data_IF_624696383818
#
_entry.id   IF_624696383818
#
_cell.length_a   1.000
_cell.length_b   1.000
_cell.length_c   1.000
_cell.angle_alpha   90.00
_cell.angle_beta   90.00
_cell.angle_gamma   90.00
#
_symmetry.space_group_name_H-M   'P 1'
#
loop_
_entity.id
_entity.type
_entity.pdbx_description
1 polymer ?
#
# COMPACT_ATOMS: atom_id res chain seq x y z
N UNK A 1 22.16 -1.48 33.82
CA UNK A 1 21.63 -1.29 35.11
C UNK A 1 20.05 -0.82 34.66
N UNK A 2 19.29 -1.26 35.67
CA UNK A 2 18.09 -1.03 36.43
C UNK A 2 17.31 0.34 36.76
N UNK A 3 16.41 0.94 35.66
CA UNK A 3 15.66 1.63 36.33
C UNK A 3 13.76 1.64 36.35
N UNK A 4 13.25 2.52 37.32
CA UNK A 4 12.28 2.85 37.33
C UNK A 4 11.43 3.64 37.35
N UNK A 5 10.24 3.94 36.86
CA UNK A 5 9.73 5.09 36.61
C UNK A 5 8.30 4.81 36.66
N UNK A 6 7.63 5.87 37.76
CA UNK A 6 6.53 5.70 37.60
C UNK A 6 5.90 7.13 37.48
N UNK A 7 4.41 7.27 36.52
CA UNK A 7 3.93 7.95 36.35
C UNK A 7 2.35 8.04 36.70
N UNK A 8 2.30 9.48 37.18
CA UNK A 8 0.48 9.85 37.95
C UNK A 8 0.13 9.99 36.41
N UNK A 9 -1.37 9.85 36.56
CA UNK A 9 -2.39 11.13 35.66
C UNK A 9 -2.16 12.25 35.68
N UNK A 10 -1.70 13.20 36.63
CA UNK A 10 -1.47 14.39 36.62
C UNK A 10 -0.37 14.70 35.36
N UNK A 11 0.70 13.76 35.57
CA UNK A 11 2.28 13.99 35.02
C UNK A 11 3.15 13.66 35.86
N UNK A 12 2.90 14.22 37.14
CA UNK A 12 4.28 13.36 38.33
C UNK A 12 4.92 12.15 38.10
N UNK A 13 6.45 12.94 37.63
CA UNK A 13 6.82 11.18 37.68
C UNK A 13 7.81 11.16 39.18
N UNK A 14 7.65 9.99 39.47
CA UNK A 14 8.78 9.21 40.34
C UNK A 14 9.81 8.51 39.53
N UNK A 15 11.37 9.00 39.59
CA UNK A 15 12.36 7.89 39.27
C UNK A 15 13.07 7.49 40.14
N UNK A 16 13.16 5.95 40.38
CA UNK A 16 13.86 5.77 40.96
C UNK A 16 15.36 4.65 39.84
N UNK A 17 16.90 5.40 40.12
CA UNK A 17 17.65 5.00 39.87
C UNK A 17 18.78 4.12 40.88
N UNK A 18 18.23 2.67 40.99
CA UNK A 18 18.76 2.21 41.50
C UNK A 18 19.05 2.18 43.34
N UNK A 19 17.54 2.57 43.95
CA UNK A 19 17.73 2.90 45.26
C UNK A 19 17.79 4.32 45.29
N UNK A 20 18.04 5.22 44.63
CA UNK A 20 17.81 6.77 44.61
C UNK A 20 16.70 7.05 43.81
N UNK A 21 15.81 8.01 44.72
CA UNK A 21 14.47 8.26 44.24
C UNK A 21 14.38 9.97 44.11
N UNK A 22 13.81 9.74 42.81
CA UNK A 22 13.72 11.36 42.29
C UNK A 22 12.50 11.52 42.12
N UNK A 23 11.26 13.12 42.29
CA UNK A 23 10.61 13.29 42.02
C UNK A 23 10.28 14.52 41.29
N UNK A 24 9.86 14.72 40.01
CA UNK A 24 9.71 15.79 38.94
C UNK A 24 8.16 16.21 38.67
N UNK A 25 7.82 17.23 38.79
CA UNK A 25 6.61 17.67 37.81
C UNK A 25 6.77 18.07 36.36
N UNK A 26 5.32 16.90 35.56
CA UNK A 26 5.54 17.35 34.02
C UNK A 26 4.56 18.30 33.98
N UNK A 27 4.37 18.73 32.36
CA UNK A 27 2.85 20.10 31.90
C UNK A 27 2.37 18.44 31.61
N UNK A 28 2.33 17.22 31.03
CA UNK A 28 1.90 16.00 30.76
C UNK A 28 2.64 14.61 30.71
N UNK A 29 1.83 13.82 31.11
CA UNK A 29 2.20 12.43 31.01
C UNK A 29 3.31 12.65 30.04
N UNK A 30 2.80 12.81 29.02
CA UNK A 30 4.20 12.81 27.70
C UNK A 30 5.55 13.00 27.72
N UNK A 31 5.05 14.44 27.96
CA UNK A 31 6.46 14.96 28.76
C UNK A 31 7.03 14.38 29.80
N UNK A 32 6.49 13.98 30.50
CA UNK A 32 7.32 12.68 31.75
C UNK A 32 7.88 11.83 31.48
N UNK A 33 6.89 10.60 29.99
CA UNK A 33 7.71 10.26 29.64
C UNK A 33 8.85 10.10 28.62
N UNK A 34 8.81 11.44 27.79
CA UNK A 34 10.03 11.75 26.82
C UNK A 34 10.97 11.46 28.04
N UNK A 35 10.97 12.42 29.34
CA UNK A 35 12.05 12.51 29.99
C UNK A 35 12.83 11.75 30.85
N UNK A 36 11.82 10.64 31.08
CA UNK A 36 12.35 9.23 31.54
C UNK A 36 13.05 8.46 30.67
N UNK A 37 12.71 8.66 29.07
CA UNK A 37 13.22 8.02 27.48
C UNK A 37 14.64 8.49 27.57
N UNK A 38 14.77 9.98 27.94
CA UNK A 38 15.90 11.06 27.70
C UNK A 38 17.18 10.50 28.65
N UNK A 39 16.59 10.23 29.93
CA UNK A 39 17.47 9.66 31.15
C UNK A 39 18.05 8.17 31.38
N UNK A 40 16.84 7.36 30.51
CA UNK A 40 17.60 6.17 30.26
C UNK A 40 18.50 6.12 29.34
N UNK A 41 18.51 6.81 28.28
CA UNK A 41 19.27 7.00 26.67
C UNK A 41 20.89 7.81 27.45
N UNK A 42 20.56 8.66 28.17
CA UNK A 42 22.06 9.44 28.65
C UNK A 42 22.32 8.33 29.89
N UNK A 43 22.01 7.66 30.61
CA UNK A 43 22.71 6.69 31.22
C UNK A 43 23.38 5.66 30.44
N UNK A 44 22.56 4.75 29.87
CA UNK A 44 23.05 3.90 29.08
C UNK A 44 24.58 4.00 28.35
N UNK A 45 24.04 5.59 27.59
CA UNK A 45 25.24 6.26 26.83
C UNK A 45 26.92 6.09 27.57
N UNK A 46 26.22 6.84 29.15
CA UNK A 46 27.45 7.45 29.81
C UNK A 46 27.95 5.83 30.84
N UNK A 47 27.19 5.00 31.15
CA UNK A 47 27.72 3.74 31.79
C UNK A 47 28.20 3.07 30.66
N UNK A 48 28.43 3.06 29.34
CA UNK A 48 28.21 2.40 28.31
C UNK A 48 27.80 0.34 28.29
N UNK A 49 26.74 0.84 29.17
CA UNK A 49 25.90 -0.61 28.78
C UNK A 49 24.24 -0.53 29.36
N UNK A 50 24.06 -1.66 28.70
CA UNK A 50 22.31 -1.26 28.58
C UNK A 50 21.82 -1.04 30.06
N UNK A 51 20.84 -0.44 29.53
CA UNK A 51 19.79 0.11 30.73
C UNK A 51 18.24 -0.38 30.89
N UNK A 52 17.80 -1.26 31.64
CA UNK A 52 16.77 -2.09 31.87
C UNK A 52 15.66 -0.98 32.23
N UNK A 53 14.46 -0.63 31.45
CA UNK A 53 13.95 0.94 32.55
C UNK A 53 12.21 -0.15 32.54
N UNK A 54 11.88 -0.28 33.37
CA UNK A 54 10.74 -0.29 33.83
C UNK A 54 9.76 1.00 34.28
N UNK A 55 8.54 1.02 33.42
CA UNK A 55 7.73 2.07 33.53
C UNK A 55 6.08 2.10 33.87
N UNK A 56 5.56 2.49 34.89
CA UNK A 56 4.49 2.29 35.14
C UNK A 56 4.09 4.10 34.87
N UNK A 57 2.84 3.76 34.38
CA UNK A 57 2.03 4.99 33.91
C UNK A 57 0.37 4.86 33.23
N UNK A 58 -0.32 5.62 33.60
CA UNK A 58 -2.10 5.17 33.53
C UNK A 58 -2.60 4.42 32.54
N UNK A 59 -1.36 4.26 31.20
CA UNK A 59 -1.44 3.26 30.18
C UNK A 59 -1.25 1.77 30.43
N UNK A 60 -0.46 1.73 31.61
CA UNK A 60 -0.12 -0.14 31.97
C UNK A 60 0.96 0.44 32.31
N UNK A 61 1.47 -0.82 32.85
CA UNK A 61 3.12 -1.29 33.13
C UNK A 61 3.81 -1.99 32.15
N UNK A 62 5.06 -1.18 31.94
CA UNK A 62 6.19 -1.95 30.20
C UNK A 62 7.91 -2.00 30.88
N UNK A 63 8.40 -2.85 30.57
CA UNK A 63 9.56 -3.22 30.72
C UNK A 63 10.36 -2.67 29.32
N UNK A 64 11.72 -2.17 29.15
CA UNK A 64 12.30 -1.33 28.26
C UNK A 64 13.70 -1.52 28.19
N UNK A 65 14.22 -2.08 27.34
CA UNK A 65 16.04 -2.36 27.25
C UNK A 65 16.34 -0.95 26.68
N UNK A 66 16.82 -0.19 26.94
CA UNK A 66 17.47 0.85 26.30
C UNK A 66 19.17 0.34 26.16
N UNK A 67 19.67 -0.13 24.70
CA UNK A 67 20.95 -0.22 24.43
C UNK A 67 22.13 0.88 24.25
N UNK A 68 23.15 0.71 24.43
CA UNK A 68 24.16 2.03 24.26
C UNK A 68 24.34 3.06 23.49
N UNK A 69 23.83 2.18 22.24
CA UNK A 69 23.82 2.86 20.88
C UNK A 69 22.25 3.37 20.85
N UNK A 70 21.31 3.75 21.62
CA UNK A 70 20.09 4.55 21.35
C UNK A 70 19.43 3.54 21.03
N UNK A 71 19.15 2.22 20.36
CA UNK A 71 18.55 1.19 20.27
C UNK A 71 17.59 1.02 21.53
N UNK A 72 16.10 1.29 21.39
CA UNK A 72 14.66 1.06 22.34
C UNK A 72 14.49 -0.72 22.26
N UNK A 73 14.56 -1.57 22.53
CA UNK A 73 13.90 -3.04 22.61
C UNK A 73 12.55 -2.91 23.63
N UNK A 74 11.42 -3.09 23.09
CA UNK A 74 10.44 -3.34 23.77
C UNK A 74 10.29 -5.10 24.69
N UNK A 75 10.67 -5.48 25.78
CA UNK A 75 10.80 -6.26 26.32
C UNK A 75 9.00 -7.19 26.24
N UNK A 76 8.73 -7.75 25.74
CA UNK A 76 7.50 -8.53 26.55
C UNK A 76 7.36 -9.09 27.00
N UNK A 77 6.53 -8.81 28.70
CA UNK A 77 6.48 -9.41 30.04
C UNK A 77 6.41 -10.81 29.84
N UNK A 78 7.84 -11.75 30.23
CA UNK A 78 8.39 -12.98 30.36
C UNK A 78 8.10 -13.30 31.18
N UNK A 79 6.77 -14.16 31.26
CA UNK A 79 5.95 -14.79 32.94
C UNK A 79 7.30 -15.74 32.69
N UNK A 80 7.60 -15.30 34.52
CA UNK A 80 8.62 -16.32 34.97
C UNK A 80 8.36 -17.86 34.64
N UNK A 81 9.33 -18.60 34.52
CA UNK A 81 9.63 -19.99 34.42
C UNK A 81 9.25 -20.60 35.62
N UNK A 82 8.20 -21.62 35.87
CA UNK A 82 7.87 -22.17 36.94
C UNK A 82 8.30 -23.64 36.99
N UNK A 83 9.66 -24.06 37.36
CA UNK A 83 10.16 -25.35 37.07
C UNK A 83 9.39 -26.73 37.08
N UNK A 84 9.85 -27.50 36.43
CA UNK A 84 9.35 -28.94 36.08
C UNK A 84 9.66 -29.76 37.25
N UNK A 85 8.32 -30.18 37.61
CA UNK A 85 8.17 -31.59 38.51
C UNK A 85 7.35 -32.61 37.84
N UNK A 86 7.55 -34.18 38.09
CA UNK A 86 7.58 -35.38 37.36
C UNK A 86 5.99 -35.91 36.73
N UNK A 87 6.13 -36.10 36.02
CA UNK A 87 4.78 -37.10 35.33
C UNK A 87 4.64 -38.36 36.15
N UNK A 88 3.46 -38.39 36.71
CA UNK A 88 3.08 -39.98 36.85
C UNK A 88 1.95 -40.16 36.13
N UNK A 89 1.57 -41.18 35.81
CA UNK A 89 0.65 -41.65 34.51
C UNK A 89 -1.01 -41.89 35.21
N UNK A 90 -1.66 -42.30 34.04
CA UNK A 90 -3.09 -43.31 33.83
C UNK A 90 -3.68 -42.51 34.63
N UNK A 91 -5.53 -42.22 34.47
CA UNK A 91 -6.20 -43.17 33.67
C UNK A 91 -7.53 -42.95 33.08
N UNK A 92 -8.04 -43.78 32.25
CA UNK A 92 -8.96 -43.40 30.82
C UNK A 92 -10.57 -42.97 31.25
N UNK A 93 -11.43 -42.53 30.75
CA UNK A 93 -12.67 -42.18 30.86
C UNK A 93 -13.02 -41.98 29.54
N UNK A 94 -13.46 -42.72 28.54
CA UNK A 94 -14.28 -42.79 27.20
C UNK A 94 -15.95 -42.30 27.34
N UNK A 95 -16.72 -42.23 26.30
CA UNK A 95 -17.30 -40.55 26.73
C UNK A 95 -19.22 -41.02 27.33
N UNK A 96 -20.12 -40.43 27.32
CA UNK A 96 -21.57 -40.31 27.57
C UNK A 96 -21.94 -39.15 26.82
N UNK A 97 -22.59 -39.54 25.54
CA UNK A 97 -23.40 -39.11 24.63
C UNK A 97 -24.67 -39.16 25.30
N UNK A 98 -25.92 -38.05 25.32
CA UNK A 98 -27.02 -38.60 25.34
C UNK A 98 -27.78 -36.91 24.85
N UNK A 99 -28.57 -36.58 24.36
CA UNK A 99 -28.94 -35.18 23.95
C UNK A 99 -30.67 -34.65 24.44
N UNK A 100 -30.81 -33.53 24.60
CA UNK A 100 -31.95 -33.14 24.87
C UNK A 100 -32.15 -31.85 24.29
N UNK A 101 -33.16 -31.55 23.74
CA UNK A 101 -34.23 -30.84 23.24
C UNK A 101 -35.79 -31.31 22.86
N UNK A 102 -36.59 -30.95 23.25
CA UNK A 102 -37.86 -29.86 23.03
C UNK A 102 -38.52 -28.74 23.94
N UNK A 103 -38.85 -27.83 24.00
CA UNK A 103 -39.97 -27.52 23.78
C UNK A 103 -40.78 -26.31 23.85
N UNK A 104 -41.18 -25.13 22.75
CA UNK A 104 -41.86 -24.09 22.90
C UNK A 104 -43.00 -23.59 23.59
N UNK A 105 -43.03 -22.71 24.28
CA UNK A 105 -44.88 -22.03 24.73
C UNK A 105 -45.42 -21.27 23.69
N UNK A 106 -46.61 -21.19 23.03
CA UNK A 106 -46.91 -20.44 22.37
C UNK A 106 -48.26 -19.58 22.38
N UNK A 107 -49.09 -18.58 22.42
CA UNK A 107 -50.41 -18.49 22.16
C UNK A 107 -50.95 -16.97 23.85
N UNK A 108 -51.43 -15.82 23.20
CA UNK A 108 -52.61 -15.73 22.21
C UNK A 108 -52.18 -14.46 20.95
N UNK A 109 -52.80 -14.33 20.12
CA UNK A 109 -53.26 -13.76 18.98
C UNK A 109 -54.59 -12.88 19.71
N UNK A 110 -55.31 -11.43 19.40
CA UNK A 110 -55.95 -10.92 19.06
C UNK A 110 -56.30 -9.92 18.01
N UNK A 111 -56.91 -10.60 16.70
CA UNK A 111 -58.31 -10.22 16.19
C UNK A 111 -58.67 -8.72 16.10
N UNK A 112 -59.54 -7.96 15.89
CA UNK A 112 -60.05 -8.08 14.14
C UNK A 112 -59.97 -6.73 13.74
N UNK A 113 -59.84 -5.84 12.49
CA UNK A 113 -60.81 -5.42 11.73
C UNK A 113 -60.63 -5.05 10.62
N UNK A 114 -61.48 -4.94 9.42
CA UNK A 114 -60.90 -5.50 8.09
C UNK A 114 -61.71 -4.03 7.31
N UNK A 115 -61.67 -3.69 6.19
CA UNK A 115 -62.80 -4.04 4.87
C UNK A 115 -61.66 -2.99 3.77
N UNK A 116 -61.31 -3.70 2.50
CA UNK A 116 -61.92 -3.84 1.43
C UNK A 116 -61.47 -2.45 0.07
N UNK A 117 -61.53 -2.55 -1.09
CA UNK A 117 -60.91 -3.18 -2.27
C UNK A 117 -60.03 -2.06 -3.55
N UNK A 118 -58.67 -3.12 -4.04
CA UNK A 118 -58.65 -2.71 -5.35
C UNK A 118 -58.76 -1.92 -5.89
N UNK A 119 -57.49 -1.24 -6.57
CA UNK A 119 -57.04 -0.41 -7.78
C UNK A 119 -55.91 -0.86 -8.80
N UNK A 120 -55.97 -1.47 -9.67
CA UNK A 120 -55.03 -1.78 -10.77
C UNK A 120 -54.30 -0.63 -11.24
N UNK A 121 -53.06 -0.91 -10.89
CA UNK A 121 -52.46 0.23 -12.20
C UNK A 121 -52.75 -0.09 -13.67
N UNK A 122 -52.68 0.90 -14.70
CA UNK A 122 -53.54 0.84 -15.96
C UNK A 122 -51.37 0.84 -16.74
N UNK A 123 -51.18 -0.10 -17.53
CA UNK A 123 -49.86 -0.13 -18.58
C UNK A 123 -49.74 1.68 -18.97
N UNK A 124 -49.28 2.12 -19.03
CA UNK A 124 -48.18 3.34 -19.49
C UNK A 124 -47.41 2.69 -20.92
N UNK A 125 -47.80 3.24 -21.87
CA UNK A 125 -47.22 2.83 -23.12
C UNK A 125 -46.21 3.16 -23.50
N UNK A 126 -44.78 2.95 -23.90
CA UNK A 126 -43.52 2.98 -23.97
C UNK A 126 -43.43 3.67 -25.60
N UNK A 127 -42.52 4.82 -25.67
CA UNK A 127 -42.39 5.26 -27.00
C UNK A 127 -41.89 3.94 -27.74
N UNK A 128 -41.97 3.81 -28.88
CA UNK A 128 -41.39 2.92 -29.78
C UNK A 128 -39.91 3.37 -30.42
N UNK A 129 -39.00 2.24 -30.19
CA UNK A 129 -38.05 2.72 -30.93
C UNK A 129 -37.51 3.49 -32.20
N UNK A 130 -37.22 5.40 -32.70
CA UNK A 130 -37.19 4.96 -33.92
C UNK A 130 -35.87 4.63 -34.81
N UNK A 131 -36.28 4.04 -35.86
CA UNK A 131 -35.43 2.96 -37.11
C UNK A 131 -34.50 4.33 -37.50
N UNK A 132 -33.26 4.23 -37.24
CA UNK A 132 -31.73 5.24 -37.26
C UNK A 132 -31.47 4.27 -38.78
N UNK A 133 -31.98 4.34 -39.80
CA UNK A 133 -31.19 4.37 -41.12
C UNK A 133 -30.00 3.87 -41.33
N UNK A 134 -29.59 2.59 -41.28
CA UNK A 134 -27.86 2.23 -41.90
C UNK A 134 -27.52 2.72 -43.16
N UNK A 135 -26.27 3.62 -43.09
CA UNK A 135 -25.88 3.93 -44.30
C UNK A 135 -25.60 2.94 -45.13
N UNK A 136 -26.50 2.89 -46.48
CA UNK A 136 -25.73 2.03 -47.43
C UNK A 136 -24.36 2.04 -48.07
N UNK A 137 -23.99 0.82 -48.11
CA UNK A 137 -22.61 0.53 -48.62
C UNK A 137 -22.64 0.77 -50.36
N UNK A 138 -21.95 1.30 -50.49
CA UNK A 138 -22.29 1.47 -52.76
C UNK A 138 -21.34 0.24 -52.84
N UNK A 139 -21.78 -0.76 -53.71
CA UNK A 139 -21.50 -2.42 -54.08
C UNK A 139 -20.48 -1.40 -55.44
N UNK A 140 -18.98 -2.09 -55.17
CA UNK A 140 -18.11 -1.43 -56.51
C UNK A 140 -18.02 -3.00 -57.13
N UNK A 141 -18.47 -3.05 -58.69
CA UNK A 141 -18.29 -4.08 -59.65
C UNK A 141 -16.64 -4.47 -59.78
N UNK A 142 -16.86 -6.09 -59.69
CA UNK A 142 -15.49 -5.98 -60.54
C UNK A 142 -14.74 -6.03 -62.00
N UNK A 143 -13.95 -5.61 -62.44
CA UNK A 143 -13.61 -6.44 -63.62
C UNK A 143 -12.45 -7.32 -63.48
N UNK A 144 -11.88 -7.87 -64.60
CA UNK A 144 -11.88 -9.84 -65.35
C UNK A 144 -10.16 -9.59 -65.61
N UNK A 145 -10.06 -10.50 -64.84
CA UNK A 145 -8.44 -11.23 -65.45
C UNK A 145 -7.76 -10.96 -66.87
N UNK A 146 -6.62 -10.23 -67.11
CA UNK A 146 -5.57 -9.84 -67.82
C UNK A 146 -3.93 -10.40 -67.25
N UNK A 147 -3.53 -11.27 -68.14
CA UNK A 147 -2.48 -11.92 -68.11
C UNK A 147 -1.04 -11.15 -67.63
N UNK A 148 -0.44 -11.73 -66.78
CA UNK A 148 1.49 -11.61 -67.47
C UNK A 148 1.86 -10.76 -68.13
N UNK A 149 3.04 -9.86 -67.92
CA UNK A 149 4.17 -9.54 -68.44
C UNK A 149 4.96 -9.11 -67.08
N UNK A 150 6.62 -9.37 -66.85
CA UNK A 150 7.72 -8.77 -66.78
C UNK A 150 7.93 -8.06 -65.42
N UNK A 151 8.73 -8.24 -64.61
CA UNK A 151 9.84 -7.52 -63.76
C UNK A 151 10.26 -6.45 -64.17
N UNK A 152 9.78 -5.04 -63.71
CA UNK A 152 11.13 -4.44 -63.84
C UNK A 152 11.15 -3.08 -62.45
N UNK A 153 12.21 -3.15 -61.93
CA UNK A 153 12.20 -2.07 -60.31
C UNK A 153 12.14 -0.88 -60.87
N UNK A 154 10.68 -0.13 -60.74
CA UNK A 154 9.99 1.20 -59.87
C UNK A 154 10.91 1.63 -58.98
N UNK A 155 11.42 2.96 -59.00
CA UNK A 155 11.97 3.45 -57.76
C UNK A 155 10.47 4.29 -56.95
N UNK A 156 10.82 3.63 -56.07
CA UNK A 156 9.54 4.57 -54.82
C UNK A 156 9.73 6.15 -54.67
N UNK A 157 9.00 6.30 -55.68
CA UNK A 157 8.65 8.13 -55.24
C UNK A 157 7.74 8.27 -54.51
N UNK A 158 7.87 8.73 -53.24
CA UNK A 158 6.93 9.03 -52.23
C UNK A 158 5.90 9.62 -52.51
N UNK A 159 4.80 9.09 -51.96
CA UNK A 159 3.74 9.87 -52.95
C UNK A 159 3.11 11.20 -52.10
N UNK A 160 3.12 12.23 -52.76
CA UNK A 160 3.00 13.60 -52.03
C UNK A 160 1.64 13.58 -51.26
N UNK A 161 1.81 14.05 -49.95
CA UNK A 161 0.41 14.09 -49.24
C UNK A 161 -0.86 14.86 -49.64
N UNK A 162 -1.76 13.92 -49.85
CA UNK A 162 -2.93 14.14 -50.01
C UNK A 162 -3.31 15.13 -48.94
N UNK A 163 -4.20 16.15 -49.04
CA UNK A 163 -5.21 17.82 -48.02
C UNK A 163 -5.41 16.60 -47.04
N UNK A 164 -5.52 15.57 -46.92
CA UNK A 164 -6.55 14.94 -45.58
C UNK A 164 -5.32 14.55 -44.87
N UNK A 165 -4.09 14.37 -44.99
CA UNK A 165 -2.67 14.43 -44.39
C UNK A 165 -1.84 15.26 -43.86
N UNK A 166 -2.67 16.25 -44.04
CA UNK A 166 -1.77 18.05 -43.81
C UNK A 166 -3.09 18.70 -42.65
N UNK A 167 -4.19 18.16 -42.28
CA UNK A 167 -4.97 18.63 -41.30
C UNK A 167 -4.05 18.47 -39.64
N UNK A 168 -3.41 19.12 -39.21
CA UNK A 168 -2.95 19.09 -37.90
C UNK A 168 -4.10 18.32 -36.64
N UNK A 169 -3.90 16.85 -36.38
CA UNK A 169 -4.00 16.32 -35.53
C UNK A 169 -4.48 17.19 -34.41
N UNK A 170 -5.70 17.77 -33.82
CA UNK A 170 -6.44 18.21 -32.58
C UNK A 170 -5.97 17.73 -31.40
N UNK A 171 -5.59 16.56 -31.72
CA UNK A 171 -5.29 15.70 -30.43
C UNK A 171 -3.35 15.78 -30.27
N UNK A 172 -2.75 16.78 -29.77
CA UNK A 172 -1.55 16.82 -29.65
C UNK A 172 -1.30 15.67 -28.59
N UNK A 173 -0.52 14.28 -28.87
CA UNK A 173 0.03 14.14 -28.65
C UNK A 173 1.33 14.71 -27.46
N UNK A 174 1.49 14.18 -26.48
CA UNK A 174 2.72 15.11 -25.60
C UNK A 174 4.15 14.27 -26.55
N UNK A 175 4.40 15.69 -27.21
CA UNK A 175 5.84 14.77 -28.44
C UNK A 175 6.87 15.14 -27.33
N UNK A 176 7.57 13.60 -27.69
CA UNK A 176 9.09 13.59 -26.83
C UNK A 176 9.93 14.83 -27.17
N UNK A 177 9.59 15.44 -28.05
CA UNK A 177 10.24 16.37 -28.95
C UNK A 177 10.36 17.81 -28.72
N UNK A 178 9.74 17.90 -27.34
CA UNK A 178 9.11 19.02 -26.49
C UNK A 178 10.44 19.24 -26.37
N UNK A 179 11.12 21.00 -26.19
CA UNK A 179 12.16 21.73 -26.00
C UNK A 179 12.82 20.90 -24.73
N UNK A 180 14.06 21.34 -23.99
CA UNK A 180 14.11 21.36 -22.72
C UNK A 180 13.25 22.34 -22.02
N UNK A 181 12.72 21.68 -20.53
CA UNK A 181 12.09 22.52 -19.80
C UNK A 181 13.01 22.12 -17.93
N UNK A 182 14.07 21.50 -18.02
CA UNK A 182 14.31 21.43 -16.51
C UNK A 182 15.57 22.07 -16.99
N UNK A 183 16.24 22.71 -15.86
CA UNK A 183 17.50 23.09 -15.37
C UNK A 183 17.93 24.67 -16.56
N UNK A 184 18.76 24.73 -16.06
CA UNK A 184 19.81 26.05 -17.04
C UNK A 184 19.04 26.43 -18.48
N UNK A 185 18.87 24.87 -18.92
CA UNK A 185 18.70 24.71 -20.49
C UNK A 185 16.95 24.69 -20.56
N UNK A 186 16.24 24.65 -19.68
CA UNK A 186 14.73 25.29 -19.68
C UNK A 186 14.53 26.62 -19.52
N UNK A 187 15.45 26.63 -18.40
CA UNK A 187 15.22 28.77 -18.16
C UNK A 187 16.33 29.47 -19.23
N UNK A 188 16.57 28.47 -20.27
CA UNK A 188 17.18 29.58 -21.55
C UNK A 188 16.06 29.59 -22.58
N UNK A 189 15.59 28.57 -22.56
CA UNK A 189 14.24 28.07 -23.48
C UNK A 189 13.20 29.03 -23.27
N UNK A 190 12.73 28.86 -21.70
CA UNK A 190 11.80 30.21 -21.71
C UNK A 190 12.20 31.69 -21.98
N UNK A 191 13.84 31.96 -22.39
CA UNK A 191 14.21 33.10 -22.94
C UNK A 191 13.86 33.36 -24.39
N UNK A 192 13.54 32.13 -25.19
CA UNK A 192 13.00 32.08 -26.60
C UNK A 192 13.83 31.23 -27.40
N UNK A 193 15.08 30.53 -26.59
CA UNK A 193 16.03 29.23 -26.79
C UNK A 193 15.57 27.83 -27.55
N UNK A 194 15.33 27.26 -28.52
CA UNK A 194 14.97 25.82 -28.12
C UNK A 194 16.15 24.60 -28.40
N UNK A 195 16.84 24.53 -27.06
CA UNK A 195 17.93 23.94 -26.64
C UNK A 195 17.14 22.13 -26.25
N UNK A 196 17.74 21.11 -27.32
CA UNK A 196 17.29 19.78 -26.89
C UNK A 196 17.57 19.82 -24.87
N UNK A 197 16.80 18.46 -24.63
CA UNK A 197 16.52 18.03 -23.61
C UNK A 197 17.87 17.08 -23.22
N UNK A 198 18.48 17.31 -21.90
CA UNK A 198 19.33 16.63 -21.73
C UNK A 198 18.88 15.49 -20.85
N UNK A 199 19.91 14.16 -21.65
CA UNK A 199 19.97 12.93 -21.25
C UNK A 199 19.08 12.95 -20.38
N UNK A 200 19.15 13.42 -18.66
CA UNK A 200 18.84 12.69 -17.78
C UNK A 200 17.66 13.78 -17.72
N UNK A 201 16.85 14.46 -18.31
CA UNK A 201 15.52 14.74 -18.62
C UNK A 201 14.87 14.01 -19.67
N UNK A 202 15.40 13.12 -20.57
CA UNK A 202 15.30 12.72 -21.54
C UNK A 202 14.50 11.24 -20.41
N UNK A 203 15.72 10.54 -19.73
CA UNK A 203 14.70 9.76 -18.85
C UNK A 203 13.93 9.71 -17.98
N UNK A 204 13.67 11.01 -17.31
CA UNK A 204 12.86 11.53 -16.60
C UNK A 204 11.19 11.59 -17.48
N UNK A 205 11.22 12.27 -18.54
CA UNK A 205 10.22 12.04 -19.07
C UNK A 205 10.17 10.75 -19.92
N UNK A 206 10.44 9.79 -19.35
CA UNK A 206 10.42 8.93 -20.34
C UNK A 206 10.44 7.66 -19.13
N UNK A 207 10.31 7.87 -18.25
CA UNK A 207 9.57 7.31 -16.50
C UNK A 207 8.15 7.98 -16.44
N UNK A 208 8.03 8.93 -16.47
CA UNK A 208 7.03 9.94 -16.40
C UNK A 208 5.74 9.27 -17.32
N UNK A 209 6.50 9.43 -18.17
CA UNK A 209 5.42 8.55 -19.66
C UNK A 209 4.68 7.30 -19.29
N UNK A 210 5.96 6.11 -18.49
CA UNK A 210 5.40 5.26 -18.20
C UNK A 210 4.33 4.97 -17.45
N UNK A 211 4.48 5.79 -16.54
CA UNK A 211 4.06 5.97 -15.18
C UNK A 211 2.40 6.58 -15.24
N UNK A 212 2.20 7.20 -16.61
CA UNK A 212 1.58 8.13 -16.70
C UNK A 212 0.61 7.10 -18.33
N UNK A 213 0.04 6.00 -18.36
CA UNK A 213 0.00 4.89 -19.16
C UNK A 213 -1.14 4.32 -18.27
N UNK A 214 -2.35 3.85 -19.11
CA UNK A 214 -3.57 3.72 -18.26
C UNK A 214 -3.85 2.37 -18.97
N UNK A 215 -3.72 1.39 -18.20
CA UNK A 215 -4.19 -0.24 -18.26
C UNK A 215 -6.12 -0.68 -18.64
N UNK A 216 -6.07 -1.45 -18.96
CA UNK A 216 -6.89 -2.05 -19.57
C UNK A 216 -7.76 -2.59 -17.66
N UNK A 217 -8.35 -2.36 -17.14
CA UNK A 217 -8.75 -2.41 -16.05
C UNK A 217 -7.94 -2.19 -14.50
N UNK A 218 -8.37 -2.46 -13.72
CA UNK A 218 -7.54 -2.35 -12.37
C UNK A 218 -6.25 -3.05 -12.55
N UNK A 219 -5.40 -2.21 -11.86
CA UNK A 219 -3.73 -3.11 -11.79
C UNK A 219 -3.79 -3.23 -10.20
N UNK A 220 -3.13 -4.07 -9.98
CA UNK A 220 -2.55 -4.49 -8.43
C UNK A 220 -1.18 -4.46 -7.99
N UNK A 221 -0.70 -3.66 -7.42
CA UNK A 221 1.07 -3.60 -6.81
C UNK A 221 1.04 -4.20 -5.45
N UNK A 222 1.46 -5.69 -5.18
CA UNK A 222 1.69 -5.80 -3.64
C UNK A 222 2.92 -5.34 -3.20
N UNK A 223 3.17 -5.00 -1.89
CA UNK A 223 4.54 -4.56 -1.28
C UNK A 223 4.77 -5.84 -0.60
N UNK A 224 5.56 -6.33 -0.21
CA UNK A 224 5.77 -7.72 0.61
C UNK A 224 7.23 -7.29 1.29
N UNK A 225 7.09 -7.88 2.85
CA UNK A 225 8.20 -7.63 3.79
C UNK A 225 7.99 -8.63 4.62
N UNK A 226 8.11 -10.09 4.75
CA UNK A 226 7.95 -10.36 6.58
C UNK A 226 8.67 -9.63 7.57
N UNK A 227 9.69 -9.24 7.44
CA UNK A 227 10.40 -8.17 8.41
C UNK A 227 9.63 -6.75 8.75
N UNK A 228 9.35 -6.94 10.16
CA UNK A 228 9.21 -5.80 10.88
C UNK A 228 10.17 -4.44 10.22
N UNK A 229 9.66 -3.43 9.85
CA UNK A 229 10.14 -2.42 9.76
C UNK A 229 10.90 -2.22 8.34
N UNK A 230 11.02 -3.69 7.33
CA UNK A 230 11.56 -3.19 6.08
C UNK A 230 11.59 -2.18 5.34
N UNK A 231 10.53 -0.98 5.73
CA UNK A 231 9.91 0.12 4.63
C UNK A 231 8.69 -0.41 3.76
N UNK A 232 7.81 -1.72 3.58
CA UNK A 232 6.95 -1.46 3.18
C UNK A 232 5.77 -0.39 3.14
N UNK A 233 5.25 0.32 4.51
CA UNK A 233 4.76 1.09 4.58
C UNK A 233 4.88 2.45 3.64
N UNK A 234 6.49 2.96 3.76
CA UNK A 234 6.93 4.13 3.35
C UNK A 234 6.58 4.11 1.55
N UNK A 235 7.27 2.53 1.39
CA UNK A 235 7.24 2.38 -0.20
C UNK A 235 5.53 2.07 -0.83
N UNK A 236 4.43 1.77 -0.06
CA UNK A 236 3.13 1.83 -0.46
C UNK A 236 2.69 3.45 -0.93
N UNK A 237 3.31 4.60 0.47
CA UNK A 237 2.53 5.56 0.34
C UNK A 237 3.51 6.35 -0.89
N UNK A 238 4.78 6.39 -0.96
CA UNK A 238 5.77 6.81 -2.07
C UNK A 238 5.42 6.67 -3.75
N UNK A 239 5.23 5.50 -3.65
CA UNK A 239 4.50 4.90 -4.95
C UNK A 239 3.14 5.38 -5.34
N UNK A 240 2.21 5.41 -4.30
CA UNK A 240 0.75 5.46 -4.35
C UNK A 240 1.06 7.23 -4.74
N UNK A 241 1.68 8.06 -4.08
CA UNK A 241 1.71 9.26 -4.49
C UNK A 241 2.05 9.50 -5.78
N UNK A 242 3.33 8.71 -6.52
CA UNK A 242 3.90 8.82 -7.88
C UNK A 242 2.92 8.56 -8.90
N UNK A 243 2.19 7.45 -8.60
CA UNK A 243 0.99 6.62 -9.79
C UNK A 243 -0.03 8.15 -9.72
N UNK A 244 -0.77 8.51 -8.71
CA UNK A 244 -1.59 9.48 -8.71
C UNK A 244 -1.22 10.95 -9.51
N UNK A 245 -0.07 11.02 -8.69
CA UNK A 245 0.51 12.41 -9.57
C UNK A 245 0.70 12.62 -11.04
N UNK A 246 0.71 11.54 -11.51
CA UNK A 246 0.80 11.23 -12.76
C UNK A 246 -0.09 10.84 -13.47
N UNK A 247 -0.52 9.94 -13.09
CA UNK A 247 -1.48 8.20 -13.93
C UNK A 247 -2.89 9.48 -13.76
N UNK A 248 -3.04 10.33 -13.04
CA UNK A 248 -4.62 11.09 -12.59
C UNK A 248 -4.96 9.81 -11.03
N UNK A 249 -6.27 10.74 -10.55
CA UNK A 249 -6.75 9.91 -9.44
C UNK A 249 -7.07 8.74 -9.58
N UNK A 250 -7.68 7.94 -8.37
CA UNK A 250 -7.70 6.26 -8.78
C UNK A 250 -6.79 5.50 -8.32
N UNK A 251 -6.24 6.27 -7.20
CA UNK A 251 -4.75 5.14 -6.57
C UNK A 251 -5.63 4.83 -4.91
N UNK A 252 -5.66 3.86 -4.91
CA UNK A 252 -5.65 3.09 -3.72
C UNK A 252 -4.86 2.35 -2.73
N UNK A 253 -4.21 2.96 -1.80
CA UNK A 253 -2.85 2.26 -0.83
C UNK A 253 -4.15 1.58 0.62
N UNK A 254 -3.64 0.37 0.34
CA UNK A 254 -5.18 -0.30 1.35
C UNK A 254 -3.32 -1.20 1.88
N UNK A 255 -3.94 -1.19 3.50
CA UNK A 255 -3.37 -1.67 4.62
C UNK A 255 -4.11 -2.93 5.07
N UNK A 256 -3.47 -4.03 4.39
CA UNK A 256 -3.70 -5.73 4.41
C UNK A 256 -3.08 -6.10 5.67
N UNK A 257 -3.05 -5.88 6.34
CA UNK A 257 -2.46 -5.97 7.79
C UNK A 257 -3.28 -6.49 8.91
N UNK A 258 -3.43 -7.81 9.09
CA UNK A 258 -4.65 -8.25 10.61
C UNK A 258 -3.72 -8.11 12.11
N UNK A 259 -2.87 -7.24 11.95
CA UNK A 259 -2.10 -6.63 13.39
C UNK A 259 -2.41 -4.75 12.87
N UNK A 260 -1.62 -4.38 14.17
CA UNK A 260 -1.66 -3.03 13.77
C UNK A 260 -1.02 -2.31 12.88
N UNK A 261 -1.59 -1.91 11.71
CA UNK A 261 -0.87 -1.20 10.56
C UNK A 261 -0.48 -0.66 10.75
N UNK A 262 0.52 0.32 9.71
CA UNK A 262 1.51 1.73 10.04
C UNK A 262 0.91 2.85 8.81
N UNK A 263 -0.18 2.14 8.48
CA UNK A 263 -0.39 2.90 7.27
C UNK A 263 -0.95 4.44 7.40
N UNK A 264 -2.26 3.61 8.15
CA UNK A 264 -2.78 5.31 9.15
C UNK A 264 -1.93 5.93 9.72
N UNK A 265 -0.85 5.35 10.50
CA UNK A 265 0.06 6.68 11.40
C UNK A 265 0.82 7.20 10.66
N UNK A 266 1.07 6.79 9.08
CA UNK A 266 2.06 7.63 8.34
C UNK A 266 1.16 8.84 7.07
N UNK A 267 -0.21 8.56 7.29
CA UNK A 267 -1.02 8.92 6.25
C UNK A 267 -1.77 9.94 7.17
N UNK A 268 -2.89 11.34 6.71
CA UNK A 268 -3.31 11.59 7.01
C UNK A 268 -5.10 11.57 6.98
N UNK A 269 -5.42 11.46 7.87
CA UNK A 269 -7.16 11.34 8.31
C UNK A 269 -7.67 12.05 6.95
N UNK A 270 -9.13 11.76 7.13
CA UNK A 270 -10.18 12.36 6.47
C UNK A 270 -11.25 13.07 6.80
N UNK A 271 -11.21 13.15 8.18
CA UNK A 271 -12.23 13.53 9.56
C UNK A 271 -12.77 12.62 9.57
N UNK A 272 -12.79 11.69 9.51
CA UNK A 272 -13.97 10.11 10.16
C UNK A 272 -12.27 9.11 10.36
N UNK A 273 -12.86 8.05 11.38
CA UNK A 273 -12.18 6.86 11.75
C UNK A 273 -12.50 5.68 10.90
N UNK A 274 -13.64 5.36 10.01
CA UNK A 274 -13.35 4.51 9.26
C UNK A 274 -12.30 3.26 9.20
N UNK A 275 -12.51 2.17 8.91
CA UNK A 275 -11.34 1.17 8.47
C UNK A 275 -11.70 0.16 7.29
N UNK A 276 -11.00 -0.76 6.92
CA UNK A 276 -11.14 -1.88 6.62
C UNK A 276 -12.47 -2.67 6.72
N UNK A 277 -12.55 -2.53 7.94
CA UNK A 277 -13.30 -3.72 8.75
C UNK A 277 -15.01 -2.75 8.76
N UNK A 278 -15.22 -1.58 8.49
CA UNK A 278 -16.47 -0.97 8.28
C UNK A 278 -16.76 -0.93 6.87
N UNK A 279 -15.94 -0.79 5.78
CA UNK A 279 -15.76 -1.24 4.68
C UNK A 279 -16.30 -2.43 4.47
N UNK A 280 -15.84 -3.25 4.46
CA UNK A 280 -16.01 -4.88 4.61
C UNK A 280 -17.71 -5.02 5.13
N UNK A 281 -18.44 -5.04 6.21
CA UNK A 281 -19.74 -4.52 6.38
C UNK A 281 -20.62 -4.11 5.09
N UNK A 282 -20.17 -3.25 4.32
CA UNK A 282 -20.71 -2.56 3.61
C UNK A 282 -20.85 -3.25 1.59
N UNK A 283 -19.72 -3.77 2.05
CA UNK A 283 -19.56 -4.51 0.75
C UNK A 283 -20.39 -4.58 -0.46
N UNK A 284 -21.20 -5.04 0.36
CA UNK A 284 -22.34 -5.73 -0.98
C UNK A 284 -23.50 -4.66 -1.20
N UNK A 285 -23.40 -3.41 -0.82
CA UNK A 285 -23.68 -2.34 -0.99
C UNK A 285 -23.24 -1.70 -2.23
N UNK A 286 -21.85 -1.42 -1.71
CA UNK A 286 -20.51 -0.86 -2.83
C UNK A 286 -20.80 -1.71 -4.45
N UNK A 287 -21.40 -3.06 -4.49
CA UNK A 287 -21.28 -4.07 -5.41
C UNK A 287 -22.56 -3.45 -6.28
N UNK A 288 -23.33 -2.97 -5.81
CA UNK A 288 -24.50 -2.74 -6.62
C UNK A 288 -25.12 -1.64 -7.33
N UNK A 289 -25.64 -1.73 -8.39
CA UNK A 289 -25.18 -0.54 -9.65
C UNK A 289 -25.67 1.18 -9.09
N UNK A 290 -26.17 0.96 -8.05
CA UNK A 290 -26.90 2.01 -7.19
C UNK A 290 -25.53 2.94 -6.11
N UNK A 291 -24.68 2.51 -6.05
CA UNK A 291 -23.23 2.69 -5.17
C UNK A 291 -22.55 3.71 -6.36
N UNK A 292 -22.17 4.78 -5.44
CA UNK A 292 -21.00 5.74 -6.42
C UNK A 292 -20.28 5.36 -5.69
N UNK A 293 -18.67 6.26 -6.18
CA UNK A 293 -18.10 6.36 -5.78
C UNK A 293 -17.85 7.56 -4.35
N UNK A 294 -18.32 8.56 -4.41
CA UNK A 294 -18.83 9.55 -3.39
C UNK A 294 -19.11 8.55 -2.06
N UNK A 295 -19.95 7.63 -2.72
CA UNK A 295 -20.48 6.71 -0.56
C UNK A 295 -19.10 6.75 -0.53
N UNK A 296 -18.29 6.04 -1.19
CA UNK A 296 -16.65 5.41 -0.53
C UNK A 296 -15.94 5.97 -0.08
N UNK A 297 -16.05 7.44 0.06
CA UNK A 297 -15.02 8.49 0.71
C UNK A 297 -15.66 8.44 2.19
N UNK A 298 -16.54 7.87 2.47
CA UNK A 298 -16.71 7.60 3.92
C UNK A 298 -15.85 6.58 4.75
N UNK A 299 -15.10 5.83 3.88
CA UNK A 299 -14.28 4.65 4.10
C UNK A 299 -12.89 5.00 3.94
N UNK A 300 -12.75 5.48 2.70
CA UNK A 300 -11.25 5.56 2.66
C UNK A 300 -10.37 7.37 3.12
N UNK A 301 -9.21 7.36 3.38
CA UNK A 301 -8.43 8.53 3.77
C UNK A 301 -7.89 9.06 2.51
N UNK A 302 -8.96 10.26 2.25
CA UNK A 302 -8.06 11.01 0.94
C UNK A 302 -6.46 11.80 1.31
N UNK A 303 -5.80 11.97 0.66
CA UNK A 303 -4.63 12.41 0.85
C UNK A 303 -4.37 13.78 -0.09
N UNK A 304 -4.82 14.54 0.51
CA UNK A 304 -5.19 16.21 -0.58
C UNK A 304 -3.80 16.13 -1.45
N UNK A 305 -2.42 16.18 -0.51
CA UNK A 305 -1.05 16.77 -1.77
C UNK A 305 -0.83 15.74 -2.36
N UNK A 306 -1.75 14.63 -2.23
CA UNK A 306 -0.40 13.48 -3.30
C UNK A 306 -1.52 12.28 -4.35
N UNK A 307 -2.85 12.78 -3.47
CA UNK A 307 -4.09 12.59 -4.58
C UNK A 307 -4.53 10.71 -4.83
N UNK A 308 -4.24 10.05 -3.37
CA UNK A 308 -4.78 8.76 -3.56
C UNK A 308 -5.42 8.70 -2.07
N UNK A 309 -5.90 7.82 -2.55
CA UNK A 309 -6.93 7.20 -1.11
C UNK A 309 -6.01 6.12 -0.14
N UNK A 310 -6.81 6.22 1.38
CA UNK A 310 -6.37 5.57 2.05
C UNK A 310 -7.07 4.32 2.43
N UNK A 311 -6.99 3.02 2.71
CA UNK A 311 -7.68 2.56 3.45
C UNK A 311 -6.83 1.06 4.16
N UNK A 312 -7.65 2.08 5.35
CA UNK A 312 -6.62 1.41 6.92
C UNK A 312 -7.21 0.12 7.34
N UNK A 313 -6.60 -0.37 8.01
CA UNK A 313 -6.55 -1.44 9.04
C UNK A 313 -6.93 -0.99 10.52
N UNK A 314 -7.49 -1.58 10.65
CA UNK A 314 -8.02 -1.63 12.30
C UNK A 314 -7.32 -1.54 13.40
N UNK A 315 -7.16 -0.15 14.14
CA UNK A 315 -5.92 0.26 15.18
C UNK A 315 -6.83 -0.33 17.21
N UNK A 316 -8.64 0.08 16.48
CA UNK A 316 -8.93 0.07 17.70
C UNK A 316 -9.21 -1.14 18.91
N UNK A 317 -7.74 -0.36 19.44
CA UNK A 317 -7.30 -1.36 21.01
C UNK A 317 -8.41 -1.88 22.07
N UNK A 318 -10.15 -0.65 21.97
CA UNK A 318 -10.60 -1.41 22.74
C UNK A 318 -11.69 -2.30 22.39
N UNK A 319 -11.68 -3.27 21.40
CA UNK A 319 -12.62 -4.43 21.05
C UNK A 319 -12.23 -5.19 21.32
N UNK A 320 -12.94 -6.16 22.45
CA UNK A 320 -12.24 -7.28 23.24
C UNK A 320 -12.35 -8.52 21.80
N UNK A 321 -12.45 -8.56 20.24
CA UNK A 321 -11.57 -9.25 19.45
C UNK A 321 -11.42 -8.40 18.22
N UNK A 322 -9.64 -8.50 17.85
CA UNK A 322 -9.86 -7.15 16.94
C UNK A 322 -10.26 -8.62 15.54
N UNK A 323 -10.66 -8.26 14.26
CA UNK A 323 -11.13 -8.83 13.45
C UNK A 323 -10.24 -8.91 12.30
N UNK A 324 -9.58 -10.26 12.06
CA UNK A 324 -8.71 -10.46 11.36
C UNK A 324 -9.46 -11.13 10.20
N UNK A 325 -8.95 -9.97 8.62
CA UNK A 325 -9.26 -10.25 7.60
C UNK A 325 -9.00 -11.51 7.18
N UNK A 326 -10.18 -12.32 7.08
CA UNK A 326 -9.74 -13.85 6.22
C UNK A 326 -9.32 -13.48 4.83
N UNK A 327 -9.09 -14.79 3.81
CA UNK A 327 -8.95 -14.74 2.46
C UNK A 327 -10.04 -14.41 1.89
N UNK A 328 -11.31 -14.66 1.99
CA UNK A 328 -12.55 -14.55 1.47
C UNK A 328 -13.25 -12.85 1.67
N UNK A 329 -12.52 -12.24 2.85
CA UNK A 329 -12.53 -11.12 2.96
C UNK A 329 -12.15 -9.86 2.30
N UNK A 330 -10.74 -10.82 1.96
CA UNK A 330 -9.84 -9.89 1.18
C UNK A 330 -10.31 -10.10 -0.38
N UNK A 331 -11.12 -11.14 -1.26
CA UNK A 331 -11.46 -11.24 -2.12
C UNK A 331 -13.11 -10.16 -2.19
N UNK A 332 -13.61 -10.14 -1.57
CA UNK A 332 -14.87 -9.04 -1.09
C UNK A 332 -14.54 -7.72 -1.47
N UNK A 333 -13.49 -7.33 -0.30
CA UNK A 333 -12.97 -5.69 -0.33
C UNK A 333 -11.93 -5.78 -1.44
N UNK A 334 -11.21 -6.83 -2.20
CA UNK A 334 -10.50 -6.37 -3.51
C UNK A 334 -11.66 -6.20 -4.87
N UNK A 335 -12.87 -7.19 -4.70
CA UNK A 335 -14.13 -6.87 -5.57
C UNK A 335 -14.67 -5.18 -5.43
N UNK A 336 -14.84 -4.31 -4.67
CA UNK A 336 -15.02 -2.99 -4.35
C UNK A 336 -14.03 -2.07 -4.53
N UNK A 337 -12.87 -2.34 -4.16
CA UNK A 337 -11.15 -1.70 -4.74
C UNK A 337 -11.38 -1.80 -6.41
N UNK A 338 -10.96 -2.90 -6.75
CA UNK A 338 -11.27 -3.00 -8.27
C UNK A 338 -12.38 -2.20 -9.13
N UNK A 339 -13.50 -2.33 -8.50
CA UNK A 339 -14.82 -1.35 -9.15
C UNK A 339 -14.37 -0.22 -9.17
N UNK A 340 -13.63 0.37 -7.96
CA UNK A 340 -13.71 2.04 -8.00
C UNK A 340 -12.31 2.46 -7.95
N UNK A 341 -11.44 1.51 -8.08
CA UNK A 341 -9.89 2.65 -8.45
C UNK A 341 -9.43 1.69 -9.99
N UNK A 342 -8.32 2.12 -10.15
CA UNK A 342 -7.86 1.79 -11.37
C UNK A 342 -6.39 0.75 -11.08
N UNK A 343 -5.91 1.47 -10.04
CA UNK A 343 -4.64 0.71 -9.63
C UNK A 343 -4.54 0.76 -7.65
N UNK A 344 -4.77 -0.56 -7.28
CA UNK A 344 -4.55 -1.00 -5.94
C UNK A 344 -2.74 -1.37 -5.35
N UNK A 345 -2.58 -0.64 -4.48
CA UNK A 345 -1.44 -1.17 -3.85
C UNK A 345 -2.00 -1.71 -2.16
N UNK A 346 -1.34 -3.15 -2.45
CA UNK A 346 -1.66 -3.44 -1.32
C UNK A 346 -0.41 -3.51 -0.35
N UNK A 347 -0.02 -2.84 1.07
CA UNK A 347 0.50 -2.79 2.29
C UNK A 347 0.77 -4.18 2.60
N UNK A 348 1.35 -5.21 3.13
CA UNK A 348 1.55 -6.51 3.24
C UNK A 348 1.38 -6.28 5.02
N UNK A 349 0.70 -6.92 5.89
CA UNK A 349 1.35 -7.27 7.14
C UNK A 349 2.48 -7.93 7.43
N UNK A 350 3.15 -8.71 8.37
CA UNK A 350 4.61 -8.83 8.52
C UNK A 350 4.32 -10.63 8.35
N UNK A 351 2.79 -11.11 8.27
CA UNK A 351 2.66 -12.90 7.91
C UNK A 351 2.83 -13.44 6.41
N UNK A 352 3.90 -14.02 6.11
CA UNK A 352 3.65 -14.51 4.92
C UNK A 352 3.46 -15.56 4.34
N UNK A 353 2.24 -15.84 4.95
CA UNK A 353 1.33 -17.09 5.41
C UNK A 353 -0.30 -17.31 5.82
N UNK A 354 -1.13 -17.99 5.01
CA UNK A 354 -2.56 -17.79 5.61
C UNK A 354 -3.25 -17.40 4.39
N UNK A 355 -4.56 -17.72 4.48
CA UNK A 355 -5.56 -17.36 3.21
C UNK A 355 -5.44 -15.92 2.98
N UNK A 356 -5.41 -14.56 3.94
CA UNK A 356 -5.34 -13.68 3.87
C UNK A 356 -3.76 -13.39 2.53
N UNK A 357 -3.23 -13.47 2.75
CA UNK A 357 -1.56 -13.31 2.16
C UNK A 357 -1.96 -14.09 0.78
N UNK A 358 -2.42 -15.29 0.64
CA UNK A 358 -2.44 -15.90 -0.81
C UNK A 358 -3.81 -15.39 -1.37
N UNK A 359 -4.92 -14.88 -0.85
CA UNK A 359 -6.09 -14.15 -1.73
C UNK A 359 -5.10 -12.35 -1.98
N UNK A 360 -4.84 -12.05 -1.27
CA UNK A 360 -3.45 -10.80 -2.28
C UNK A 360 -2.59 -11.23 -3.17
N UNK A 361 -1.92 -12.48 -2.78
CA UNK A 361 -0.74 -13.03 -4.08
C UNK A 361 -1.94 -12.75 -5.46
N UNK A 362 -2.99 -14.01 -5.27
CA UNK A 362 -3.39 -14.23 -6.42
C UNK A 362 -4.51 -12.92 -7.06
N UNK A 363 -4.21 -11.61 -6.58
CA UNK A 363 -5.00 -10.54 -7.16
C UNK A 363 -4.13 -9.59 -7.62
N UNK A 364 -2.31 -10.12 -7.27
CA UNK A 364 -1.67 -9.14 -7.54
C UNK A 364 -1.05 -9.42 -9.12
N UNK A 365 -0.70 -7.62 -9.96
CA UNK A 365 -0.04 -7.73 -10.92
C UNK A 365 1.40 -7.91 -10.77
N UNK A 366 1.89 -7.31 -9.69
CA UNK A 366 3.36 -6.89 -9.49
C UNK A 366 3.63 -7.13 -8.37
N UNK A 367 4.95 -7.78 -8.05
CA UNK A 367 5.19 -7.80 -6.29
C UNK A 367 6.52 -6.72 -6.45
N UNK A 368 7.09 -5.87 -4.78
CA UNK A 368 7.24 -5.13 -4.73
C UNK A 368 8.14 -5.38 -3.37
N UNK A 369 9.48 -5.90 -3.16
CA UNK A 369 10.12 -5.86 -2.15
C UNK A 369 10.93 -4.92 -1.47
N UNK A 370 10.61 -4.10 -0.41
CA UNK A 370 11.62 -3.34 -0.11
C UNK A 370 12.35 -3.82 0.95
N UNK A 371 13.61 -3.50 1.06
CA UNK A 371 14.70 -3.76 1.19
C UNK A 371 15.54 -2.54 2.13
N UNK A 372 15.69 -2.66 3.17
CA UNK A 372 16.49 -1.31 4.25
C UNK A 372 17.74 -1.74 4.09
N UNK A 373 18.65 -0.72 3.94
CA UNK A 373 20.27 -0.60 3.86
C UNK A 373 21.00 -0.89 5.12
N UNK A 374 20.44 -1.63 6.02
CA UNK A 374 20.86 -1.71 7.49
C UNK A 374 20.64 -3.37 7.45
N UNK A 375 21.85 -4.09 8.07
CA UNK A 375 22.23 -5.74 7.78
C UNK A 375 20.90 -6.19 8.14
N UNK A 376 20.85 -7.71 7.72
CA UNK A 376 19.88 -8.74 7.36
C UNK A 376 18.54 -8.29 6.55
N UNK A 377 18.79 -7.09 5.42
CA UNK A 377 18.13 -6.95 4.25
C UNK A 377 17.86 -8.22 3.74
N UNK A 378 18.92 -8.72 2.94
CA UNK A 378 18.49 -10.36 1.91
C UNK A 378 17.78 -10.96 2.72
N UNK A 379 17.41 -11.80 3.82
CA UNK A 379 17.13 -12.59 4.53
C UNK A 379 15.29 -12.15 4.43
N UNK A 380 15.14 -11.36 4.56
CA UNK A 380 13.26 -10.93 4.46
C UNK A 380 13.03 -11.17 2.46
N UNK A 381 13.90 -10.84 1.97
CA UNK A 381 13.62 -10.64 0.35
C UNK A 381 13.85 -11.84 0.10
N UNK A 382 14.58 -12.74 0.70
CA UNK A 382 14.94 -14.19 0.30
C UNK A 382 14.07 -15.05 0.70
N UNK A 383 12.97 -14.83 1.62
CA UNK A 383 11.70 -15.26 2.31
C UNK A 383 10.55 -15.31 1.62
N UNK A 384 10.04 -14.36 1.13
CA UNK A 384 9.31 -13.62 0.25
C UNK A 384 9.49 -14.47 -1.46
N UNK A 385 11.30 -14.17 -1.65
CA UNK A 385 11.07 -15.19 -2.91
C UNK A 385 10.69 -16.82 -3.05
N UNK A 386 11.43 -17.11 -1.88
CA UNK A 386 10.87 -18.31 -1.54
C UNK A 386 9.71 -18.83 -1.57
N UNK A 387 8.92 -17.93 -0.68
CA UNK A 387 7.56 -18.57 -0.58
C UNK A 387 7.16 -18.42 -1.73
N UNK A 388 6.99 -17.30 -2.52
CA UNK A 388 6.27 -16.88 -4.13
C UNK A 388 6.48 -17.98 -5.04
N UNK A 389 7.89 -18.41 -5.03
CA UNK A 389 8.32 -19.79 -5.45
C UNK A 389 7.89 -21.27 -5.58
N UNK A 390 7.73 -20.99 -4.14
CA UNK A 390 6.72 -22.35 -3.88
C UNK A 390 4.89 -22.37 -4.36
N UNK A 391 4.67 -21.28 -4.56
CA UNK A 391 3.50 -20.98 -4.33
C UNK A 391 3.02 -21.71 -5.58
N UNK A 392 2.29 -21.22 -6.58
CA UNK A 392 1.47 -21.90 -7.99
C UNK A 392 2.17 -20.81 -9.15
N UNK A 393 1.71 -21.25 -10.35
CA UNK A 393 2.56 -20.64 -11.98
C UNK A 393 2.13 -19.37 -11.63
N UNK A 394 0.87 -18.62 -10.79
CA UNK A 394 1.07 -17.11 -10.95
C UNK A 394 1.77 -16.53 -10.29
N UNK A 395 2.12 -17.21 -8.61
CA UNK A 395 2.76 -16.65 -7.85
C UNK A 395 4.24 -17.03 -7.96
N UNK A 396 4.82 -17.75 -8.94
CA UNK A 396 6.30 -17.73 -9.21
C UNK A 396 6.38 -17.06 -10.65
N UNK A 397 5.53 -16.67 -11.41
CA UNK A 397 5.94 -15.38 -12.16
C UNK A 397 5.82 -14.24 -11.60
N UNK A 398 4.78 -13.93 -10.82
CA UNK A 398 5.51 -12.66 -9.75
C UNK A 398 6.81 -12.42 -9.22
N UNK A 399 7.38 -13.85 -8.49
CA UNK A 399 8.95 -13.69 -8.38
C UNK A 399 9.69 -13.62 -9.49
N UNK A 400 9.91 -13.73 -10.43
CA UNK A 400 10.20 -13.82 -11.67
C UNK A 400 10.35 -12.54 -12.22
N UNK A 401 9.09 -11.63 -11.87
CA UNK A 401 9.35 -10.50 -12.23
C UNK A 401 9.04 -9.29 -11.23
N UNK A 402 9.35 -9.79 -10.27
CA UNK A 402 9.46 -8.94 -8.62
C UNK A 402 10.31 -7.87 -8.95
N UNK A 403 10.27 -6.57 -8.41
CA UNK A 403 11.21 -5.31 -8.27
C UNK A 403 11.54 -4.86 -6.78
N UNK A 404 12.84 -4.90 -6.45
CA UNK A 404 13.60 -4.77 -5.47
C UNK A 404 13.87 -3.54 -5.13
N UNK A 405 13.38 -2.85 -4.11
CA UNK A 405 13.42 -1.60 -3.52
C UNK A 405 14.45 -1.56 -2.96
N UNK A 406 15.75 -0.97 -2.30
CA UNK A 406 17.20 -0.36 -2.03
C UNK A 406 16.77 0.50 -1.06
N UNK A 407 16.58 1.02 0.16
CA UNK A 407 15.77 2.09 0.87
C UNK A 407 17.61 2.48 1.59
N UNK A 408 17.82 3.71 1.50
CA UNK A 408 18.80 4.48 2.44
C UNK A 408 18.22 4.60 3.53
N UNK A 409 18.49 4.14 5.11
CA UNK A 409 18.18 4.28 6.41
C UNK A 409 18.91 5.36 6.90
N UNK A 410 20.17 5.73 6.91
CA UNK A 410 21.32 6.90 7.39
C UNK A 410 21.57 7.74 6.38
N UNK A 411 22.32 8.80 7.10
CA UNK A 411 22.79 9.68 5.44
C UNK A 411 24.47 8.52 5.11
N UNK A 412 24.79 8.19 6.06
CA UNK A 412 26.64 7.57 6.36
C UNK A 412 26.28 6.48 4.93
N UNK A 413 25.13 5.72 4.56
CA UNK A 413 24.60 4.92 3.66
C UNK A 413 25.09 6.03 2.40
N UNK A 414 25.72 6.11 2.24
CA UNK A 414 25.86 6.68 0.65
C UNK A 414 25.48 5.49 -0.68
N UNK A 415 25.87 5.85 -2.27
CA UNK A 415 25.63 5.18 -3.27
C UNK A 415 26.13 4.15 -3.57
N UNK A 416 27.53 3.78 -2.87
CA UNK A 416 27.67 2.70 -2.33
C UNK A 416 27.68 1.58 -2.07
N UNK A 417 27.00 1.68 -1.14
CA UNK A 417 26.14 0.80 -0.37
C UNK A 417 25.39 0.33 -0.98
N UNK A 418 24.40 1.25 -0.99
CA UNK A 418 22.79 0.80 -2.02
C UNK A 418 22.94 -0.12 -3.17
N UNK A 419 24.55 0.64 -3.83
CA UNK A 419 24.77 -0.34 -5.27
C UNK A 419 24.96 -1.41 -4.83
N UNK A 420 26.06 -1.77 -4.13
CA UNK A 420 26.82 -3.24 -3.63
C UNK A 420 25.08 -3.96 -3.12
N UNK A 421 24.36 -3.41 -2.26
CA UNK A 421 23.53 -4.13 -2.30
C UNK A 421 22.16 -4.25 -3.00
N UNK A 422 22.28 -3.63 -4.10
CA UNK A 422 21.35 -3.64 -5.31
C UNK A 422 22.13 -4.90 -6.26
N UNK A 423 23.48 -4.88 -5.95
CA UNK A 423 23.90 -6.05 -7.21
C UNK A 423 23.68 -7.30 -6.85
N UNK A 424 23.67 -7.51 -5.42
CA UNK A 424 23.31 -9.10 -4.90
C UNK A 424 21.95 -9.31 -5.23
N UNK A 425 20.90 -8.35 -5.35
CA UNK A 425 19.70 -9.19 -5.61
C UNK A 425 19.05 -9.09 -7.61
N UNK A 426 20.29 -8.48 -7.91
CA UNK A 426 19.59 -8.53 -9.49
C UNK A 426 19.38 -9.79 -9.96
N UNK A 427 20.36 -10.63 -9.87
CA UNK A 427 20.35 -12.31 -10.01
C UNK A 427 19.08 -13.13 -9.96
N UNK A 428 18.31 -12.58 -8.81
CA UNK A 428 16.91 -12.58 -8.54
C UNK A 428 15.65 -12.58 -9.13
N UNK A 429 15.64 -11.65 -9.15
CA UNK A 429 14.74 -10.73 -9.46
C UNK A 429 14.77 -9.39 -10.92
N UNK A 430 13.88 -9.13 -11.58
CA UNK A 430 13.79 -8.54 -12.85
C UNK A 430 14.21 -7.37 -12.61
N UNK A 431 13.95 -6.30 -11.76
CA UNK A 431 14.52 -5.07 -11.36
C UNK A 431 15.05 -5.00 -10.06
N UNK A 432 16.33 -3.92 -9.99
CA UNK A 432 16.14 -3.58 -8.20
C UNK A 432 16.38 -2.11 -8.57
N UNK A 433 15.86 -0.78 -7.82
CA UNK A 433 16.17 0.07 -7.64
C UNK A 433 16.63 0.38 -6.32
N UNK A 434 17.55 1.86 -6.21
CA UNK A 434 18.47 2.18 -4.88
C UNK A 434 17.73 3.71 -4.83
N UNK A 435 17.07 3.76 -3.08
CA UNK A 435 16.32 5.46 -3.07
C UNK A 435 17.14 5.53 -1.85
N UNK A 436 17.79 7.22 -2.44
CA UNK A 436 18.91 7.28 -1.49
C UNK A 436 18.30 7.83 0.24
N UNK A 437 18.73 7.79 1.43
CA UNK A 437 18.47 8.00 2.31
C UNK A 437 17.42 9.09 2.23
N UNK A 438 16.49 9.96 2.71
CA UNK A 438 15.94 10.99 3.05
C UNK A 438 15.19 11.50 4.34
N UNK A 439 15.39 12.31 5.03
CA UNK A 439 14.47 12.44 6.15
C UNK A 439 13.33 13.14 6.59
N UNK A 440 12.16 12.87 5.69
CA UNK A 440 11.52 13.19 5.02
C UNK A 440 10.31 11.37 5.04
N UNK A 441 11.41 10.82 5.66
CA UNK A 441 10.44 8.87 5.85
C UNK A 441 11.18 8.50 6.52
N UNK A 442 11.76 9.23 8.00
CA UNK A 442 12.08 8.79 9.01
C UNK A 442 10.54 8.57 10.10
N UNK A 443 10.24 9.38 9.96
CA UNK A 443 9.16 10.21 11.68
C UNK A 443 7.89 10.49 10.70
N UNK A 444 6.72 10.95 11.80
CA UNK A 444 5.19 11.18 11.53
C UNK A 444 4.56 10.87 10.36
N UNK A 445 4.09 12.35 9.55
CA UNK A 445 3.32 11.99 8.27
C UNK A 445 3.90 12.06 6.70
N UNK A 446 3.77 10.74 5.77
CA UNK A 446 4.56 11.17 4.44
C UNK A 446 4.25 12.10 3.81
N UNK A 447 4.86 13.10 3.23
CA UNK A 447 4.41 13.68 2.03
C UNK A 447 5.26 13.81 0.90
N UNK A 448 5.15 13.20 -0.41
CA UNK A 448 5.78 13.00 -1.58
C UNK A 448 6.68 14.39 -1.61
N UNK A 449 5.78 15.55 -1.62
CA UNK A 449 6.40 16.53 -2.04
C UNK A 449 7.55 17.29 -0.80
N UNK A 450 7.35 16.58 0.63
CA UNK A 450 8.46 17.29 1.30
C UNK A 450 9.66 16.30 1.09
N UNK A 451 9.98 15.46 -0.01
CA UNK A 451 10.82 14.75 0.25
C UNK A 451 12.15 15.36 -0.63
N UNK A 452 13.55 14.95 -0.86
CA UNK A 452 14.60 15.74 -1.50
C UNK A 452 14.45 15.41 -2.77
N UNK A 453 14.60 16.27 -3.84
CA UNK A 453 14.40 15.75 -5.36
C UNK A 453 14.91 14.54 -5.94
N UNK A 454 16.56 14.23 -5.33
CA UNK A 454 16.91 12.81 -5.60
C UNK A 454 15.78 11.74 -5.34
N UNK A 455 15.39 11.76 -3.99
CA UNK A 455 14.23 10.91 -3.22
C UNK A 455 13.57 11.08 -4.35
N UNK A 456 13.13 11.90 -4.95
CA UNK A 456 11.45 12.36 -5.68
C UNK A 456 12.48 11.16 -7.40
N UNK A 457 13.14 11.88 -7.42
CA UNK A 457 13.32 11.04 -8.99
C UNK A 457 13.79 9.49 -8.79
N UNK A 458 14.20 9.27 -7.84
CA UNK A 458 14.26 7.71 -7.46
C UNK A 458 13.62 6.61 -7.46
N UNK A 459 12.38 7.52 -6.63
CA UNK A 459 10.66 6.83 -6.49
C UNK A 459 9.92 7.24 -7.86
N UNK A 460 10.39 8.38 -8.53
CA UNK A 460 9.64 8.29 -9.94
C UNK A 460 10.53 7.09 -11.38
N UNK A 461 11.48 6.61 -10.62
CA UNK A 461 12.50 5.48 -11.17
C UNK A 461 11.56 4.31 -11.06
N UNK A 462 11.50 4.01 -9.56
CA UNK A 462 11.12 2.79 -9.23
C UNK A 462 9.07 2.72 -9.26
N UNK A 463 8.70 3.53 -9.63
CA UNK A 463 7.30 3.71 -10.03
C UNK A 463 7.62 3.06 -11.49
N UNK A 464 8.45 3.56 -12.45
CA UNK A 464 8.67 3.37 -13.71
C UNK A 464 8.79 1.98 -14.08
N UNK A 465 9.96 1.32 -13.33
CA UNK A 465 10.05 0.13 -13.47
C UNK A 465 9.19 -1.16 -13.07
N UNK A 466 8.31 -0.79 -12.54
CA UNK A 466 6.90 -1.51 -11.71
C UNK A 466 5.84 -1.20 -13.32
N UNK A 467 5.45 0.16 -13.40
CA UNK A 467 5.01 0.14 -14.53
C UNK A 467 5.34 -0.63 -15.68
N UNK A 468 6.46 -0.88 -16.20
CA UNK A 468 6.90 -2.22 -17.27
C UNK A 468 6.88 -3.25 -16.82
N UNK A 469 6.00 -3.74 -15.70
CA UNK A 469 5.32 -5.26 -15.67
C UNK A 469 4.01 -4.87 -15.13
N UNK A 470 3.17 -4.05 -15.63
CA UNK A 470 1.77 -3.97 -15.33
C UNK A 470 0.76 -4.09 -16.78
#
# INVERSE_FOLDING_TARGET
MRMTAVIDPAGTLELDLGGEKTTSPYPSVMDARRSVMSTATDLAAETSTATELHIEDPSGSRTILVQTDGVIVEQAADSEPTESGPVQPAEAVEPAASPITPEVPTVPEAAVEAAAPVATPVPVPFPSPVEVEAPVVPKTTAPETVASSAVVPVETVDPLPTRRTAMPSFVDRPDADSPAQVGVRGLLNQFGLKLAPSPVELEQRRDEKTVSQHWAGPRTITVLNPKGGAGKTPTVICLSAVFARLGGSGVLAWDNNNSLGSLGWRTFDAGHEATVVDLLEQTDYFMTAGARAGDLASYVHHQPSDQYDVLRSDDRSAAKKRHEVTGDEVHRLYSVAAKYYRLILMDSGNTERGDNWEAMIGHSDQVVIPVKSVDDAAEGASRVLSALRAGNEHAQSLADHAVVIVLGCTPSHGPAKLNELAESFRPFVKSVVTVPYDPSLIEGRIRFSSMLPQTRRAWLRAAAQIAEGL
#
